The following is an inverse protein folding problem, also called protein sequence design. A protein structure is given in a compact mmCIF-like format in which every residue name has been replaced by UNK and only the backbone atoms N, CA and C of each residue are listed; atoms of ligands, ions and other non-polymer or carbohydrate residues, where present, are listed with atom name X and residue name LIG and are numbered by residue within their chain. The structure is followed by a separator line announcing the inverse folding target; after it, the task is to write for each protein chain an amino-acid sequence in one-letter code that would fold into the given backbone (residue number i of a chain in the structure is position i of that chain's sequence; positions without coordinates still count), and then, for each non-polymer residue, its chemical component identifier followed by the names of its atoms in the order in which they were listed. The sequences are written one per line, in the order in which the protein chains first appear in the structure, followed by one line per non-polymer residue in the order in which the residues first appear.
data_IF_549258263986
#
_entry.id   IF_549258263986
#
_cell.length_a   1.000
_cell.length_b   1.000
_cell.length_c   1.000
_cell.angle_alpha   90.00
_cell.angle_beta   90.00
_cell.angle_gamma   90.00
#
_symmetry.space_group_name_H-M   'P 1'
#
loop_
_entity.id
_entity.type
_entity.pdbx_description
1 polymer ?
#
# COMPACT_ATOMS: atom_id res chain seq x y z
N UNK A 1 22.32 16.77 12.62
CA UNK A 1 21.84 15.77 12.85
C UNK A 1 20.59 15.44 11.94
N UNK A 2 21.00 14.06 10.94
CA UNK A 2 20.14 13.41 10.05
C UNK A 2 18.88 13.26 11.29
N UNK A 3 17.44 13.62 10.68
CA UNK A 3 16.51 13.04 11.11
C UNK A 3 16.29 11.42 10.86
N UNK A 4 16.35 10.68 12.20
CA UNK A 4 15.84 9.29 11.91
C UNK A 4 14.83 8.59 11.33
N UNK A 5 14.59 8.16 10.06
CA UNK A 5 13.52 8.01 9.71
C UNK A 5 12.70 6.93 10.06
N UNK A 6 11.39 6.88 9.83
CA UNK A 6 10.79 6.32 11.00
C UNK A 6 10.14 5.02 10.27
N UNK A 7 9.97 4.16 10.27
CA UNK A 7 8.99 2.73 10.28
C UNK A 7 7.72 2.90 10.04
N UNK A 8 7.15 2.43 9.30
CA UNK A 8 5.17 2.83 8.34
C UNK A 8 5.10 1.44 7.16
N UNK A 9 3.57 2.12 7.55
CA UNK A 9 3.12 1.01 6.33
C UNK A 9 2.99 1.98 5.42
N UNK A 10 3.75 2.15 4.13
CA UNK A 10 3.59 2.73 3.06
C UNK A 10 2.46 2.06 1.48
N UNK A 11 1.35 2.90 1.78
CA UNK A 11 0.49 3.12 0.57
C UNK A 11 1.06 3.70 -0.86
N UNK A 12 1.08 2.47 -1.82
CA UNK A 12 1.22 3.21 -2.99
C UNK A 12 0.26 2.88 -4.44
N UNK A 13 0.09 3.05 -5.13
CA UNK A 13 -0.45 3.47 -6.34
C UNK A 13 1.00 2.37 -7.23
N UNK A 14 0.23 1.86 -8.05
CA UNK A 14 1.36 0.81 -8.82
C UNK A 14 0.97 0.44 -10.46
N UNK A 15 1.52 0.50 -11.31
CA UNK A 15 0.80 0.14 -12.56
C UNK A 15 0.74 1.62 -13.65
N UNK A 16 -0.25 1.48 -14.47
CA UNK A 16 0.17 2.40 -15.75
C UNK A 16 -1.48 3.13 -15.48
N UNK A 17 -1.68 4.10 -15.09
CA UNK A 17 -2.98 4.81 -14.84
C UNK A 17 -2.91 6.30 -14.89
N UNK A 18 -2.94 6.83 -16.22
CA UNK A 18 -2.52 8.23 -16.52
C UNK A 18 -3.35 9.37 -15.69
N UNK A 19 -4.57 9.08 -15.03
CA UNK A 19 -5.55 9.80 -13.94
C UNK A 19 -5.21 10.16 -12.27
N UNK A 20 -3.93 9.07 -12.13
CA UNK A 20 -3.94 9.29 -10.17
C UNK A 20 -2.94 10.20 -10.27
N UNK A 21 -3.08 11.21 -9.54
CA UNK A 21 -2.52 12.64 -9.17
C UNK A 21 -1.11 12.12 -8.47
N UNK A 22 -1.01 11.18 -7.53
CA UNK A 22 -0.58 10.61 -6.79
C UNK A 22 0.18 9.38 -7.10
N UNK A 23 1.43 8.85 -6.50
CA UNK A 23 1.76 7.73 -6.08
C UNK A 23 1.50 7.58 -4.74
N UNK A 24 2.15 8.01 -4.02
CA UNK A 24 1.81 7.94 -2.41
C UNK A 24 0.21 8.25 -2.35
N UNK A 25 -0.11 7.02 -1.74
CA UNK A 25 -1.61 7.29 -1.55
C UNK A 25 -1.88 7.26 0.13
N UNK A 26 -1.52 6.40 0.91
CA UNK A 26 -1.39 6.72 2.37
C UNK A 26 0.26 5.99 3.02
N UNK A 27 0.72 6.77 4.30
CA UNK A 27 1.26 6.73 5.22
C UNK A 27 0.48 6.33 6.65
N UNK A 28 1.03 4.75 7.08
CA UNK A 28 -0.32 4.34 8.66
C UNK A 28 1.27 3.95 9.59
N UNK A 29 0.54 3.97 10.86
CA UNK A 29 1.82 3.46 11.61
C UNK A 29 2.20 1.82 11.42
N UNK A 30 3.54 1.60 11.54
CA UNK A 30 3.55 0.55 11.65
C UNK A 30 3.48 -0.93 12.72
N UNK A 31 2.74 -0.42 13.67
CA UNK A 31 2.16 -1.22 14.05
C UNK A 31 0.86 -1.44 14.38
N UNK A 32 0.13 -0.79 13.13
CA UNK A 32 -0.70 -1.31 12.77
C UNK A 32 -1.02 -2.95 12.40
N UNK A 33 -2.04 -3.84 12.71
CA UNK A 33 -1.86 -4.83 12.38
C UNK A 33 -2.32 -5.28 11.08
N UNK A 34 -1.64 -6.42 10.12
CA UNK A 34 -1.90 -6.72 8.80
C UNK A 34 -3.11 -6.84 8.33
N UNK A 35 -3.74 -7.07 9.20
CA UNK A 35 -5.11 -7.20 9.06
C UNK A 35 -6.40 -5.81 8.71
N UNK A 36 -5.85 -4.56 9.57
CA UNK A 36 -6.37 -3.77 9.56
C UNK A 36 -5.91 -2.81 8.40
N UNK A 37 -4.64 -2.92 8.21
CA UNK A 37 -3.85 -2.34 7.12
C UNK A 37 -5.39 -3.56 5.70
N UNK A 38 -5.33 -4.08 5.34
CA UNK A 38 -5.81 -4.89 4.34
C UNK A 38 -7.18 -4.37 4.26
N UNK A 39 -7.51 -4.43 5.51
CA UNK A 39 -9.12 -3.26 4.74
C UNK A 39 -9.15 -1.93 4.92
N UNK A 40 -7.93 -1.25 5.16
CA UNK A 40 -7.42 0.35 4.59
C UNK A 40 -7.74 0.12 3.38
N UNK A 41 -6.50 -0.75 3.30
CA UNK A 41 -6.21 -0.87 1.48
C UNK A 41 -7.49 -1.39 0.48
N UNK A 42 -8.67 -2.08 0.94
CA UNK A 42 -9.49 -2.46 0.55
C UNK A 42 -10.29 -1.27 0.19
N UNK A 43 -11.02 -0.51 1.53
CA UNK A 43 -11.38 1.03 1.24
C UNK A 43 -11.34 1.61 0.26
N UNK A 44 -9.45 1.85 0.54
CA UNK A 44 -8.78 3.08 -0.73
C UNK A 44 -9.35 2.63 -2.12
N UNK A 45 -8.88 1.21 -2.32
CA UNK A 45 -9.37 0.56 -3.56
C UNK A 45 -10.70 0.91 -4.13
N UNK A 46 -11.68 0.63 -3.68
CA UNK A 46 -12.81 0.59 -3.72
C UNK A 46 -13.37 2.21 -4.03
N UNK A 47 -12.72 3.25 -3.19
CA UNK A 47 -12.99 4.37 -3.05
C UNK A 47 -12.88 5.26 -4.46
N UNK A 48 -11.52 4.60 -5.07
CA UNK A 48 -10.77 4.81 -6.05
C UNK A 48 -11.76 4.43 -7.30
N UNK A 49 -11.42 3.01 -7.66
CA UNK A 49 -12.24 2.64 -8.81
C UNK A 49 -13.42 1.67 -9.05
N UNK A 50 -13.70 1.43 -7.50
CA UNK A 50 -14.94 1.13 -7.89
C UNK A 50 -16.29 2.15 -8.09
N UNK A 51 -17.24 1.50 -8.88
CA UNK A 51 -18.81 2.27 -9.07
C UNK A 51 -19.15 2.43 -7.80
N UNK A 52 -20.59 3.29 -7.70
CA UNK A 52 -21.39 3.65 -6.22
C UNK A 52 -22.00 2.11 -6.10
N UNK A 53 -22.49 1.20 -7.15
CA UNK A 53 -23.26 -0.05 -6.39
C UNK A 53 -21.96 -1.01 -6.18
N UNK A 54 -20.62 -1.23 -6.37
CA UNK A 54 -19.50 -1.95 -6.07
C UNK A 54 -19.19 -1.67 -4.83
N UNK A 55 -19.33 -0.19 -4.50
CA UNK A 55 -18.76 0.53 -3.47
C UNK A 55 -19.98 -0.17 -2.23
N UNK A 56 -21.50 0.22 -2.57
CA UNK A 56 -22.15 -0.39 -2.03
C UNK A 56 -22.43 -1.47 -1.52
N UNK A 57 -21.96 -2.41 -2.53
CA UNK A 57 -22.04 -4.08 -2.47
C UNK A 57 -20.91 -4.58 -1.24
N UNK A 58 -20.23 -3.48 -1.12
CA UNK A 58 -18.61 -3.96 -0.37
C UNK A 58 -18.92 -3.59 0.85
N UNK A 59 -19.77 -2.47 1.13
CA UNK A 59 -19.92 -1.94 2.16
C UNK A 59 -21.18 -3.22 2.99
N UNK A 60 -22.24 -3.55 2.35
CA UNK A 60 -23.25 -4.42 2.82
C UNK A 60 -22.43 -5.62 3.14
N UNK A 61 -21.47 -6.26 2.26
CA UNK A 61 -21.02 -7.52 2.16
C UNK A 61 -19.75 -7.81 1.64
N UNK A 62 -18.79 -7.10 2.00
CA UNK A 62 -17.10 -7.67 2.34
C UNK A 62 -17.10 -8.81 2.41
N UNK A 63 -17.20 -9.44 3.29
CA UNK A 63 -16.92 -11.28 3.38
C UNK A 63 -17.66 -12.24 2.43
N UNK A 64 -18.57 -11.64 1.40
CA UNK A 64 -19.69 -12.55 1.03
C UNK A 64 -19.58 -12.24 -0.90
N UNK A 65 -18.96 -10.82 -1.08
CA UNK A 65 -18.70 -10.34 -1.87
C UNK A 65 -17.41 -10.96 -2.65
N UNK A 66 -17.31 -11.55 -4.30
CA UNK A 66 -16.16 -11.74 -4.78
C UNK A 66 -15.63 -10.89 -5.86
N UNK A 67 -14.86 -9.87 -5.17
CA UNK A 67 -14.03 -8.80 -5.78
C UNK A 67 -12.73 -9.52 -5.76
N UNK A 68 -11.89 -8.72 -6.27
CA UNK A 68 -10.04 -8.07 -6.52
C UNK A 68 -9.86 -8.81 -4.89
N UNK A 69 -9.76 -9.45 -4.26
CA UNK A 69 -9.46 -9.60 -2.73
C UNK A 69 -7.63 -9.44 -2.38
N UNK A 70 -7.45 -9.09 -1.31
CA UNK A 70 -5.98 -8.71 -1.19
C UNK A 70 -4.97 -9.93 -1.08
N UNK A 71 -4.39 -9.54 -2.11
CA UNK A 71 -3.27 -10.97 -2.18
C UNK A 71 -2.26 -10.77 -1.45
N UNK A 72 -1.68 -11.54 -0.41
CA UNK A 72 -0.37 -11.17 0.39
C UNK A 72 0.58 -11.50 -0.59
N UNK A 73 1.86 -11.33 0.42
CA UNK A 73 2.93 -11.42 0.07
C UNK A 73 3.17 -12.73 0.52
N UNK A 74 4.53 -13.53 -0.39
CA UNK A 74 4.73 -14.98 -0.09
C UNK A 74 6.21 -14.83 0.29
N UNK A 75 6.54 -15.44 0.89
CA UNK A 75 8.01 -15.91 1.31
C UNK A 75 8.47 -17.48 -0.18
N UNK A 76 9.82 -17.22 -0.49
CA UNK A 76 9.85 -18.60 -1.16
C UNK A 76 9.12 -20.03 -0.68
N UNK A 77 9.46 -19.87 0.59
CA UNK A 77 8.16 -21.50 1.10
C UNK A 77 7.13 -21.70 1.01
N UNK A 78 6.38 -20.72 0.19
CA UNK A 78 4.61 -20.57 0.02
C UNK A 78 4.26 -19.89 1.29
N UNK A 79 5.13 -19.67 2.44
CA UNK A 79 4.15 -19.26 3.76
C UNK A 79 4.04 -17.43 3.57
N UNK A 80 2.39 -17.23 4.01
CA UNK A 80 1.99 -16.14 3.67
C UNK A 80 3.02 -14.96 4.39
N UNK A 81 4.01 -14.28 4.13
CA UNK A 81 3.89 -12.54 4.91
C UNK A 81 3.19 -11.53 4.14
N UNK A 82 3.13 -11.25 6.27
CA UNK A 82 2.05 -10.14 5.94
C UNK A 82 2.76 -8.83 6.07
N UNK A 83 4.05 -8.42 6.07
CA UNK A 83 4.35 -7.15 6.12
C UNK A 83 4.13 -6.33 4.43
N UNK A 84 3.59 -7.45 3.66
CA UNK A 84 3.23 -7.13 2.35
C UNK A 84 2.17 -7.46 1.73
N UNK A 85 0.84 -6.34 1.11
CA UNK A 85 -0.15 -6.59 0.16
C UNK A 85 -0.47 -6.28 -0.93
N UNK A 86 -1.22 -6.58 -1.94
CA UNK A 86 -1.96 -5.71 -2.91
C UNK A 86 -2.96 -6.25 -3.41
N UNK A 87 -3.86 -4.95 -3.75
CA UNK A 87 -5.49 -5.26 -4.54
C UNK A 87 -5.13 -4.55 -5.95
N UNK A 88 -5.79 -5.48 -6.69
CA UNK A 88 -6.03 -4.75 -7.93
C UNK A 88 -5.40 -5.64 -8.99
N UNK A 89 -5.39 -5.05 -10.63
CA UNK A 89 -4.49 -5.71 -11.70
C UNK A 89 -3.63 -4.62 -12.35
N UNK A 90 -4.41 -3.20 -13.02
CA UNK A 90 -4.06 -2.22 -12.91
C UNK A 90 -5.23 -0.99 -13.57
N UNK A 91 -4.42 0.10 -12.62
CA UNK A 91 -3.76 0.16 -11.39
C UNK A 91 -3.90 -0.85 -10.00
N UNK A 92 -2.65 -1.12 -9.24
CA UNK A 92 -3.44 -1.87 -8.05
C UNK A 92 -2.68 -0.98 -6.96
N UNK A 93 -3.03 -1.21 -5.86
CA UNK A 93 -2.91 -0.55 -4.41
C UNK A 93 -1.81 -1.68 -4.07
N UNK A 94 -0.75 -1.28 -3.36
CA UNK A 94 0.34 -2.11 -2.63
C UNK A 94 0.92 -1.41 -1.44
N UNK A 95 0.19 -2.00 -0.43
CA UNK A 95 0.68 -1.71 1.08
C UNK A 95 1.93 -2.39 1.54
N UNK A 96 2.73 -1.78 2.50
CA UNK A 96 3.82 -2.23 2.70
C UNK A 96 4.73 -1.96 3.72
N UNK A 97 5.32 -2.45 4.46
CA UNK A 97 5.95 -2.04 5.69
C UNK A 97 7.62 -2.06 5.07
N UNK A 98 7.49 -0.44 5.21
CA UNK A 98 9.23 0.27 4.73
C UNK A 98 10.15 0.93 5.67
N UNK A 99 11.20 0.56 5.95
CA UNK A 99 12.48 1.72 7.09
C UNK A 99 12.48 3.39 6.58
N UNK A 100 13.20 3.76 7.35
CA UNK A 100 13.21 5.46 7.12
C UNK A 100 12.84 5.93 6.35
N UNK A 101 12.09 6.00 6.78
CA UNK A 101 10.35 6.81 6.05
C UNK A 101 10.87 8.59 6.30
N UNK A 102 10.94 9.11 5.33
CA UNK A 102 11.74 10.80 5.63
C UNK A 102 10.73 11.41 4.42
N UNK A 103 10.49 12.90 4.80
CA UNK A 103 9.96 13.71 4.41
C UNK A 103 11.15 14.61 3.93
N UNK A 104 11.68 15.31 2.70
CA UNK A 104 12.71 16.22 2.74
C UNK A 104 11.61 17.71 1.77
N UNK A 105 11.94 18.33 2.91
CA UNK A 105 11.18 19.79 2.12
C UNK A 105 12.31 20.47 0.82
N UNK A 106 13.74 20.26 0.90
CA UNK A 106 14.74 21.04 0.05
C UNK A 106 14.30 20.31 -1.88
N UNK A 107 13.63 19.36 -1.80
CA UNK A 107 13.61 18.16 -2.90
C UNK A 107 12.13 18.53 -3.85
N UNK A 108 11.27 19.75 -3.23
CA UNK A 108 10.18 19.58 -3.86
C UNK A 108 10.22 20.81 -5.26
N UNK A 109 10.84 19.81 -6.28
CA UNK A 109 10.38 20.16 -7.87
C UNK A 109 9.21 20.34 -7.94
N UNK A 110 9.04 21.86 -8.74
CA UNK A 110 7.49 22.10 -9.03
C UNK A 110 6.58 21.45 -10.17
N UNK A 111 6.81 19.95 -10.24
CA UNK A 111 5.62 18.94 -10.89
C UNK A 111 6.01 17.77 -10.52
N UNK A 112 5.04 16.95 -9.66
CA UNK A 112 4.65 15.92 -10.05
C UNK A 112 5.68 14.43 -9.49
N UNK A 113 6.66 14.97 -8.35
CA UNK A 113 7.28 13.99 -7.51
C UNK A 113 6.80 13.80 -6.17
N UNK A 114 7.16 12.80 -5.58
CA UNK A 114 6.17 12.17 -4.12
C UNK A 114 6.54 13.20 -2.63
N UNK A 115 6.49 14.65 -3.52
CA UNK A 115 6.71 15.56 -2.15
C UNK A 115 7.91 15.69 -1.68
N UNK A 116 8.94 15.02 -2.02
CA UNK A 116 10.06 14.90 -1.39
C UNK A 116 9.82 13.69 -0.17
N UNK A 117 9.21 11.94 -0.20
CA UNK A 117 8.82 11.30 0.83
C UNK A 117 10.35 10.64 0.19
N UNK A 118 10.76 9.97 0.64
CA UNK A 118 12.07 9.19 0.45
C UNK A 118 12.01 7.71 1.68
N UNK A 119 12.18 6.62 1.32
CA UNK A 119 12.41 5.11 2.25
C UNK A 119 12.84 4.41 1.94
N UNK A 120 13.16 3.18 2.36
CA UNK A 120 14.11 1.50 2.34
C UNK A 120 12.87 0.36 2.59
N UNK A 121 12.74 -0.13 1.03
CA UNK A 121 12.26 -1.47 0.93
C UNK A 121 12.27 -2.35 2.10
N UNK A 122 11.70 -2.92 2.76
CA UNK A 122 11.98 -4.52 3.36
C UNK A 122 12.00 -5.40 2.50
N UNK A 123 13.24 -6.06 2.55
CA UNK A 123 13.00 -7.38 1.86
C UNK A 123 12.41 -8.35 1.89
N UNK A 124 11.78 -8.96 1.11
CA UNK A 124 11.13 -10.65 1.42
C UNK A 124 12.03 -11.81 2.72
N UNK A 125 11.60 -11.55 3.88
CA UNK A 125 13.00 -12.87 4.91
C UNK A 125 13.17 -14.03 3.81
N UNK A 126 14.27 -13.92 3.60
CA UNK A 126 15.10 -15.44 3.21
C UNK A 126 14.33 -16.49 3.86
N UNK A 127 14.00 -17.56 3.86
CA UNK A 127 13.63 -18.81 4.88
C UNK A 127 14.90 -19.44 4.23
N UNK A 128 15.64 -19.78 5.40
CA UNK A 128 16.44 -20.87 4.78
C UNK A 128 16.07 -21.95 5.66
N UNK A 129 15.63 -22.80 3.78
CA UNK A 129 15.02 -24.59 4.08
C UNK A 129 16.68 -25.49 4.43
#
# INVERSE_FOLDING_TARGET
MARKGQKAWLLTWEGVHAELPRKVELVLDSRLSPERVAFITELLYWREIGSWPERLQWARQRHKWNPPMIQWGQLNSGIRYSGQMYIGMNPWLYARVVEELQFSRDEVDDGFDDGGLSWVEIPLPEVNT
#
